data_IF_344254019905
#
_entry.id   IF_344254019905
#
_cell.length_a   1.000
_cell.length_b   1.000
_cell.length_c   1.000
_cell.angle_alpha   90.00
_cell.angle_beta   90.00
_cell.angle_gamma   90.00
#
_symmetry.space_group_name_H-M   'P 1'
#
loop_
_entity.id
_entity.type
_entity.pdbx_description
1 polymer ?
#
# COMPACT_ATOMS: atom_id res chain seq x y z
N UNK A 1 -2.43 -10.15 17.19
CA UNK A 1 -2.64 -8.53 16.15
C UNK A 1 -3.21 -7.72 17.22
N UNK A 2 -3.44 -8.18 18.18
CA UNK A 2 -3.58 -6.84 19.27
C UNK A 2 -2.41 -6.68 20.32
N UNK A 3 -1.15 -7.14 20.34
CA UNK A 3 -0.24 -6.45 20.64
C UNK A 3 0.58 -4.90 20.17
N UNK A 4 0.26 -5.10 18.53
CA UNK A 4 0.77 -3.87 18.31
C UNK A 4 0.01 -2.32 18.69
N UNK A 5 -1.06 -2.64 18.96
CA UNK A 5 -1.91 -1.14 19.74
C UNK A 5 -1.35 -0.60 21.06
N UNK A 6 -0.92 -2.06 21.51
CA UNK A 6 -0.39 -1.37 22.84
C UNK A 6 0.55 -0.59 23.12
N UNK A 7 1.47 -0.78 22.29
CA UNK A 7 2.75 0.01 21.78
C UNK A 7 2.79 1.58 21.98
N UNK A 8 1.60 1.55 21.39
CA UNK A 8 1.46 3.67 21.05
C UNK A 8 0.89 4.14 22.36
N UNK A 9 0.52 3.51 23.39
CA UNK A 9 -0.17 4.10 24.42
C UNK A 9 0.73 4.58 25.78
N UNK A 10 1.86 4.24 25.68
CA UNK A 10 3.03 4.66 27.06
C UNK A 10 4.04 5.66 26.75
N UNK A 11 3.62 6.79 26.57
CA UNK A 11 4.40 7.80 26.63
C UNK A 11 3.68 9.46 27.28
N UNK A 12 3.15 9.26 28.77
CA UNK A 12 2.81 10.60 29.11
C UNK A 12 4.40 11.82 29.41
N UNK A 13 4.84 12.50 28.15
CA UNK A 13 5.06 13.83 28.65
C UNK A 13 5.38 14.68 27.05
N UNK A 14 4.43 15.81 26.84
CA UNK A 14 4.92 17.12 26.18
C UNK A 14 4.39 16.69 24.62
N UNK A 15 3.74 17.55 24.02
CA UNK A 15 3.64 18.59 23.40
C UNK A 15 2.76 17.87 21.89
N UNK A 16 1.31 18.65 21.94
CA UNK A 16 0.72 18.38 20.53
C UNK A 16 1.00 18.13 19.77
N UNK A 17 0.40 16.50 19.24
CA UNK A 17 1.25 16.10 17.73
C UNK A 17 0.67 16.68 16.46
N UNK A 18 1.04 16.96 15.85
CA UNK A 18 0.34 18.01 14.65
C UNK A 18 -0.81 17.69 14.09
N UNK A 19 -1.10 16.46 14.29
CA UNK A 19 -2.38 15.74 13.68
C UNK A 19 -3.24 14.87 14.83
N UNK A 20 -4.36 15.62 14.46
CA UNK A 20 -5.51 15.59 15.69
C UNK A 20 -5.96 14.32 15.60
N UNK A 21 -5.76 14.01 14.87
CA UNK A 21 -6.20 12.15 14.78
C UNK A 21 -5.27 11.10 15.04
N UNK A 22 -4.11 11.40 16.07
CA UNK A 22 -3.20 10.34 16.35
C UNK A 22 -3.54 9.23 17.41
N UNK A 23 -5.03 9.29 17.83
CA UNK A 23 -5.67 7.93 18.58
C UNK A 23 -6.27 7.47 17.51
N UNK A 24 -5.17 6.15 16.81
CA UNK A 24 -5.69 5.30 16.10
C UNK A 24 -6.60 4.23 16.71
N UNK A 25 -6.68 3.92 17.99
CA UNK A 25 -8.12 3.40 18.95
C UNK A 25 -8.77 3.76 18.22
N UNK A 26 -9.50 5.33 17.64
CA UNK A 26 -11.04 5.63 17.60
C UNK A 26 -11.27 6.06 15.91
N UNK A 27 -10.17 5.40 15.50
CA UNK A 27 -10.53 5.06 13.47
C UNK A 27 -11.50 3.88 12.96
N UNK A 28 -12.20 4.48 12.56
CA UNK A 28 -13.37 3.67 12.13
C UNK A 28 -12.82 2.77 10.96
N UNK A 29 -12.65 1.00 11.93
CA UNK A 29 -12.24 0.16 10.68
C UNK A 29 -13.64 -0.76 9.54
N UNK A 30 -13.35 -0.66 9.14
CA UNK A 30 -13.97 -0.89 7.50
C UNK A 30 -14.20 -2.57 6.98
N UNK A 31 -14.83 -3.34 7.08
CA UNK A 31 -14.60 -4.68 6.50
C UNK A 31 -15.62 -4.90 5.15
N UNK A 32 -14.24 -4.95 3.38
CA UNK A 32 -14.67 -4.72 2.45
C UNK A 32 -14.68 -6.33 1.55
N UNK A 33 -15.73 -6.75 1.48
CA UNK A 33 -15.98 -8.23 1.25
C UNK A 33 -16.17 -8.06 -0.38
N UNK A 34 -16.52 -6.89 -1.27
CA UNK A 34 -16.33 -6.85 -2.83
C UNK A 34 -14.77 -7.20 -3.30
N UNK A 35 -13.90 -7.53 -2.67
CA UNK A 35 -12.33 -7.75 -3.35
C UNK A 35 -11.64 -8.75 -4.08
N UNK A 36 -11.56 -8.35 -4.95
CA UNK A 36 -10.84 -9.68 -6.19
C UNK A 36 -9.96 -10.34 -5.47
N UNK A 37 -10.07 -11.86 -5.17
CA UNK A 37 -9.02 -12.89 -4.94
C UNK A 37 -8.20 -13.54 -5.54
N UNK A 38 -6.70 -13.42 -5.47
CA UNK A 38 -5.62 -13.79 -5.74
C UNK A 38 -5.57 -15.39 -5.87
N UNK A 39 -5.14 -15.66 -6.83
CA UNK A 39 -5.52 -16.91 -6.89
C UNK A 39 -4.17 -18.18 -6.98
N UNK A 40 -3.08 -17.31 -7.29
CA UNK A 40 -1.59 -17.70 -6.92
C UNK A 40 -0.40 -17.67 -5.30
N UNK A 41 -0.12 -17.50 -5.29
CA UNK A 41 0.85 -16.82 -4.21
C UNK A 41 2.00 -16.03 -4.25
N UNK A 42 2.19 -15.52 -5.55
CA UNK A 42 3.04 -14.89 -6.00
C UNK A 42 2.66 -12.93 -6.49
N UNK A 43 1.21 -12.95 -6.51
CA UNK A 43 0.84 -11.62 -6.78
C UNK A 43 0.37 -10.58 -6.10
N UNK A 44 0.38 -11.24 -4.62
CA UNK A 44 -0.08 -10.38 -3.47
C UNK A 44 0.22 -8.84 -3.71
N UNK A 45 1.54 -8.29 -3.69
CA UNK A 45 1.55 -7.28 -3.98
C UNK A 45 1.22 -6.24 -5.25
N UNK A 46 1.30 -6.95 -6.47
CA UNK A 46 0.15 -6.09 -7.78
C UNK A 46 -1.51 -6.56 -7.42
N UNK A 47 -1.76 -7.30 -6.44
CA UNK A 47 -3.33 -7.20 -5.94
C UNK A 47 -3.52 -6.05 -5.13
N UNK A 48 -2.31 -5.81 -4.19
CA UNK A 48 -2.72 -4.56 -3.71
C UNK A 48 -2.62 -2.72 -4.17
N UNK A 49 -1.54 -3.24 -5.09
CA UNK A 49 -1.00 -1.93 -6.38
C UNK A 49 -2.46 -1.78 -6.67
N UNK A 50 -3.23 -2.73 -7.64
CA UNK A 50 -4.60 -2.89 -8.04
C UNK A 50 -5.69 -1.98 -7.31
N UNK A 51 -5.72 -2.84 -6.22
CA UNK A 51 -6.58 -2.03 -5.06
C UNK A 51 -6.54 -0.41 -5.07
N UNK A 52 -5.19 -0.24 -4.58
CA UNK A 52 -5.14 1.18 -4.35
C UNK A 52 -5.18 2.16 -5.70
N UNK A 53 -5.12 1.79 -6.64
CA UNK A 53 -5.18 2.12 -7.99
C UNK A 53 -6.83 2.45 -8.33
N UNK A 54 -7.80 1.33 -7.98
CA UNK A 54 -9.27 1.63 -8.23
C UNK A 54 -9.88 1.96 -6.68
N UNK A 55 -9.52 2.10 -5.45
CA UNK A 55 -10.27 2.38 -4.67
C UNK A 55 -10.72 4.22 -4.17
N UNK A 56 -11.93 4.46 -4.23
CA UNK A 56 -12.51 5.67 -3.93
C UNK A 56 -11.96 6.31 -2.82
N UNK A 57 -11.85 5.78 -1.68
CA UNK A 57 -12.03 5.62 -0.23
C UNK A 57 -13.22 5.02 0.60
N UNK A 58 -13.97 4.19 -0.48
CA UNK A 58 -15.41 3.54 0.52
C UNK A 58 -15.23 2.03 -0.66
N UNK A 59 -14.88 2.14 -1.54
CA UNK A 59 -15.66 0.75 -2.20
C UNK A 59 -14.11 0.62 -4.31
N UNK A 60 -13.73 -0.21 -4.57
CA UNK A 60 -13.68 -0.27 -5.62
C UNK A 60 -14.20 0.05 -6.74
N UNK A 61 -13.51 1.07 -7.67
CA UNK A 61 -14.49 1.77 -8.42
C UNK A 61 -14.49 0.72 -10.15
N UNK A 62 -13.67 0.00 -10.00
CA UNK A 62 -13.54 -0.98 -11.09
C UNK A 62 -12.99 -2.82 -10.89
N UNK A 63 -13.48 -3.38 -10.98
CA UNK A 63 -13.55 -4.60 -10.88
C UNK A 63 -12.47 -5.43 -11.88
N UNK A 64 -11.45 -6.12 -11.58
CA UNK A 64 -10.66 -6.82 -12.53
C UNK A 64 -10.28 -8.38 -11.58
N UNK A 65 -9.60 -9.07 -12.14
CA UNK A 65 -9.28 -10.45 -12.01
C UNK A 65 -7.79 -11.35 -12.47
N UNK A 66 -7.26 -12.16 -11.75
CA UNK A 66 -6.11 -12.45 -12.11
C UNK A 66 -5.17 -12.54 -13.28
N UNK A 67 -5.98 -12.60 -14.46
CA UNK A 67 -5.21 -12.12 -15.94
C UNK A 67 -5.57 -10.75 -16.07
N UNK A 68 -5.96 -10.02 -15.61
CA UNK A 68 -5.33 -8.52 -15.63
C UNK A 68 -4.19 -8.31 -14.58
N UNK A 69 -3.86 -8.75 -13.91
CA UNK A 69 -2.34 -8.91 -12.69
C UNK A 69 -1.55 -9.48 -13.72
N UNK A 70 -2.00 -10.63 -14.49
CA UNK A 70 -0.79 -10.68 -14.85
C UNK A 70 -0.32 -10.31 -15.74
N UNK A 71 -1.14 -9.43 -16.89
CA UNK A 71 -0.98 -8.23 -17.76
C UNK A 71 -0.08 -7.05 -17.38
N UNK A 72 -0.67 -6.85 -15.85
CA UNK A 72 -0.41 -5.69 -15.34
C UNK A 72 1.19 -6.31 -14.71
N UNK A 73 1.91 -7.18 -14.53
CA UNK A 73 2.65 -7.66 -14.03
C UNK A 73 4.09 -7.18 -15.05
N UNK A 74 3.77 -7.33 -16.19
CA UNK A 74 4.54 -7.35 -17.60
C UNK A 74 4.34 -5.58 -18.04
N UNK A 75 3.31 -4.69 -17.74
CA UNK A 75 3.23 -3.18 -18.03
C UNK A 75 3.90 -2.52 -17.02
N UNK A 76 4.12 -3.24 -15.69
CA UNK A 76 4.57 -2.50 -14.32
C UNK A 76 6.39 -2.31 -14.80
N UNK A 77 7.01 -3.77 -14.72
CA UNK A 77 8.02 -3.57 -15.05
C UNK A 77 8.62 -2.21 -16.52
N UNK A 78 8.24 -2.51 -17.44
CA UNK A 78 8.04 -1.66 -18.50
C UNK A 78 7.82 -0.17 -18.01
N UNK A 79 6.76 0.29 -17.63
CA UNK A 79 6.36 1.67 -16.78
C UNK A 79 7.79 2.13 -15.56
N UNK A 80 8.22 1.03 -15.09
CA UNK A 80 9.35 1.33 -14.03
C UNK A 80 10.67 1.68 -14.70
N UNK A 81 10.72 0.66 -15.99
CA UNK A 81 12.05 0.90 -16.70
C UNK A 81 12.08 2.34 -17.25
N UNK A 82 10.72 2.24 -17.87
CA UNK A 82 10.47 4.04 -18.63
C UNK A 82 10.34 5.15 -17.79
N UNK A 83 10.38 4.80 -16.21
CA UNK A 83 10.15 6.17 -15.66
C UNK A 83 11.34 6.45 -15.46
N UNK A 84 11.20 7.86 -15.40
CA UNK A 84 12.32 9.73 -15.52
C UNK A 84 13.09 9.40 -13.91
N UNK A 85 12.57 8.66 -12.85
CA UNK A 85 13.16 8.29 -11.74
C UNK A 85 14.17 7.51 -12.12
N UNK A 86 14.43 6.84 -13.03
CA UNK A 86 15.36 5.59 -13.83
C UNK A 86 16.18 5.98 -14.85
N UNK A 87 16.78 7.36 -15.18
CA UNK A 87 17.30 8.31 -16.16
C UNK A 87 18.62 8.96 -14.89
N UNK A 88 18.48 8.41 -14.14
CA UNK A 88 19.63 9.08 -13.11
C UNK A 88 20.60 8.07 -13.08
N UNK A 89 21.80 8.38 -14.54
CA UNK A 89 22.73 7.51 -14.46
C UNK A 89 23.98 7.33 -13.36
N UNK A 90 23.68 8.23 -12.60
CA UNK A 90 24.45 8.43 -11.24
C UNK A 90 24.41 7.03 -10.46
N UNK A 91 25.76 6.13 -10.67
CA UNK A 91 25.80 5.20 -9.33
C UNK A 91 25.74 5.25 -7.98
N UNK A 92 24.74 5.63 -7.32
CA UNK A 92 24.79 5.67 -5.63
C UNK A 92 25.93 5.04 -4.87
N UNK A 93 27.19 5.40 -4.88
CA UNK A 93 28.54 5.16 -4.25
C UNK A 93 28.09 5.40 -3.02
N UNK A 94 27.62 3.93 -2.12
CA UNK A 94 27.49 3.33 -1.21
C UNK A 94 29.08 3.35 -0.39
N UNK A 95 29.03 4.53 0.67
CA UNK A 95 29.99 4.04 1.58
C UNK A 95 30.00 3.09 2.51
N UNK A 96 30.75 2.22 2.42
CA UNK A 96 30.98 0.99 3.42
C UNK A 96 31.49 1.85 5.04
#
# INVERSE_FOLDING_TARGET
MERYFEISGYNERSNQTIWPDFDLSTWPVFSVTSIPRQKDLSSCGLFMLKCMEHWNGSKLTTKFKQGDIDIFRRKLAAILVGSTSNDNTDIPTYNK
#
